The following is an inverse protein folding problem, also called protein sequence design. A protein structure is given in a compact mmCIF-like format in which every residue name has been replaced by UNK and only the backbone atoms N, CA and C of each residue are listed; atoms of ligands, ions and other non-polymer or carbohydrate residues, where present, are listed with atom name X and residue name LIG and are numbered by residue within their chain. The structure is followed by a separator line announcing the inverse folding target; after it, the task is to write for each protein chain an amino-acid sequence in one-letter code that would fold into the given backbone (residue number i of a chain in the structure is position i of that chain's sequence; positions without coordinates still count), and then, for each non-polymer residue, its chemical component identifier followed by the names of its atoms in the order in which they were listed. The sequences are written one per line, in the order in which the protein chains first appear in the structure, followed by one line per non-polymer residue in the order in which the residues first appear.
data_IF_244107668626
#
_entry.id   IF_244107668626
#
_cell.length_a   1.000
_cell.length_b   1.000
_cell.length_c   1.000
_cell.angle_alpha   90.00
_cell.angle_beta   90.00
_cell.angle_gamma   90.00
#
_symmetry.space_group_name_H-M   'P 1'
#
loop_
_entity.id
_entity.type
_entity.pdbx_description
1 polymer ?
#
# COMPACT_ATOMS: atom_id res chain seq x y z
N UNK A 1 23.32 4.60 -4.83
CA UNK A 1 23.20 4.22 -2.89
C UNK A 1 23.19 2.66 -3.20
N UNK A 2 24.75 2.49 -2.46
CA UNK A 2 25.09 0.93 -2.43
C UNK A 2 24.17 0.52 -1.13
N UNK A 3 24.12 -1.28 -1.35
CA UNK A 3 23.02 -1.76 -0.70
C UNK A 3 22.90 -1.74 1.00
N UNK A 4 24.09 -1.41 1.16
CA UNK A 4 24.39 -1.14 3.00
C UNK A 4 24.02 0.42 3.19
N UNK A 5 24.32 1.23 2.52
CA UNK A 5 23.61 2.58 2.96
C UNK A 5 22.15 3.35 3.85
N UNK A 6 21.00 2.01 3.57
CA UNK A 6 19.94 2.21 4.49
C UNK A 6 20.30 1.85 5.69
N UNK A 7 20.58 0.74 5.62
CA UNK A 7 21.27 0.04 7.00
C UNK A 7 22.04 0.79 7.57
N UNK A 8 23.33 1.56 7.22
CA UNK A 8 23.24 2.58 7.80
C UNK A 8 23.19 4.11 8.52
N UNK A 9 21.95 4.42 7.37
CA UNK A 9 21.33 5.24 7.91
C UNK A 9 20.20 5.24 9.42
N UNK A 10 19.68 3.89 9.18
CA UNK A 10 18.95 3.47 10.63
C UNK A 10 20.14 3.16 11.49
N UNK A 11 21.18 2.66 11.74
CA UNK A 11 22.01 2.25 12.51
C UNK A 11 22.27 4.27 12.87
N UNK A 12 22.41 4.73 12.41
CA UNK A 12 23.01 6.45 13.49
C UNK A 12 21.89 7.06 13.86
N UNK A 13 20.43 6.51 13.38
CA UNK A 13 19.30 7.52 14.06
C UNK A 13 18.63 6.14 15.06
N UNK A 14 18.66 5.49 15.43
CA UNK A 14 18.48 4.53 16.51
C UNK A 14 18.63 5.26 17.76
N UNK A 15 19.68 5.78 18.30
CA UNK A 15 19.54 5.99 19.07
C UNK A 15 18.86 7.48 19.59
N UNK A 16 18.04 7.72 18.94
CA UNK A 16 17.05 9.15 19.42
C UNK A 16 15.77 8.55 20.50
N UNK A 17 15.33 7.02 19.80
CA UNK A 17 14.55 6.61 20.83
C UNK A 17 14.74 6.16 22.05
N UNK A 18 15.47 5.53 22.37
CA UNK A 18 16.57 5.64 24.03
C UNK A 18 16.17 6.94 24.72
N UNK A 19 17.09 7.87 23.91
CA UNK A 19 17.75 8.92 25.12
C UNK A 19 16.03 9.89 25.23
N UNK A 20 14.67 9.90 24.30
CA UNK A 20 13.40 10.29 24.80
C UNK A 20 12.83 9.28 25.71
N UNK A 21 13.13 7.86 25.72
CA UNK A 21 12.53 7.48 26.63
C UNK A 21 13.00 7.38 27.88
N UNK A 22 14.28 7.38 28.37
CA UNK A 22 14.98 7.80 29.48
C UNK A 22 14.61 9.16 29.65
N UNK A 23 14.35 10.21 29.33
CA UNK A 23 14.34 11.68 29.35
C UNK A 23 12.17 11.28 30.27
N UNK A 24 11.81 11.07 29.13
CA UNK A 24 10.17 11.12 29.02
C UNK A 24 9.41 9.92 29.84
N UNK A 25 10.17 9.33 30.84
CA UNK A 25 9.40 7.95 31.30
C UNK A 25 8.34 8.83 31.98
N UNK A 26 7.30 7.09 31.92
CA UNK A 26 5.69 7.30 32.79
C UNK A 26 6.30 7.26 34.36
N UNK A 27 5.92 8.45 35.31
CA UNK A 27 6.08 8.62 36.35
C UNK A 27 4.63 8.64 37.01
N UNK A 28 4.58 7.58 37.93
CA UNK A 28 3.48 7.76 39.27
C UNK A 28 3.63 9.12 39.82
N UNK A 29 2.94 9.69 39.87
CA UNK A 29 3.45 10.71 41.38
C UNK A 29 1.95 11.04 41.62
N UNK A 30 2.08 11.04 43.57
CA UNK A 30 0.85 10.96 44.20
C UNK A 30 -0.58 10.10 43.66
N UNK A 31 -0.56 9.01 43.11
CA UNK A 31 -1.87 8.39 42.77
C UNK A 31 -1.84 8.95 41.68
N UNK A 32 -1.57 9.91 40.40
CA UNK A 32 -1.38 10.19 39.51
C UNK A 32 -0.36 9.94 38.56
N UNK A 33 -1.31 9.15 37.34
CA UNK A 33 -0.05 8.60 36.27
C UNK A 33 0.08 9.70 35.07
N UNK A 34 1.46 10.29 35.53
CA UNK A 34 2.43 11.32 35.01
C UNK A 34 3.17 10.68 33.33
N UNK A 35 2.14 10.51 32.52
CA UNK A 35 2.68 10.39 30.95
C UNK A 35 2.63 11.69 30.22
N UNK A 36 4.13 12.21 29.48
CA UNK A 36 4.64 13.12 28.91
C UNK A 36 4.67 13.10 27.61
N UNK A 37 3.49 11.64 27.04
CA UNK A 37 3.06 11.59 25.82
C UNK A 37 3.52 11.79 24.80
N UNK A 38 5.16 11.44 25.07
CA UNK A 38 5.96 11.84 23.93
C UNK A 38 5.95 10.35 23.51
N UNK A 39 6.11 10.42 21.98
CA UNK A 39 6.23 9.50 21.21
C UNK A 39 7.25 9.54 20.30
N UNK A 40 7.75 8.71 19.44
CA UNK A 40 8.80 8.76 18.33
C UNK A 40 7.56 7.62 17.37
N UNK A 41 7.96 8.09 16.27
CA UNK A 41 7.45 7.04 14.95
C UNK A 41 8.83 7.93 13.77
N UNK A 42 9.27 6.62 13.71
CA UNK A 42 10.38 6.85 12.48
C UNK A 42 10.45 6.07 11.44
N UNK A 43 10.61 6.28 9.97
CA UNK A 43 10.57 5.61 8.60
C UNK A 43 11.48 6.21 8.35
N UNK A 44 12.42 5.45 7.98
CA UNK A 44 14.20 5.92 7.61
C UNK A 44 14.62 6.76 8.07
N UNK A 45 14.74 8.08 7.64
CA UNK A 45 14.94 9.47 7.47
C UNK A 45 13.62 10.37 8.27
N UNK A 46 12.67 10.15 7.57
CA UNK A 46 11.45 10.53 7.96
C UNK A 46 10.87 10.08 9.54
N UNK A 47 10.26 11.20 10.35
CA UNK A 47 10.20 10.97 11.96
C UNK A 47 8.91 11.69 12.19
N UNK A 48 8.20 11.27 12.86
CA UNK A 48 7.16 12.12 13.86
C UNK A 48 7.63 12.18 15.28
N UNK A 49 7.94 13.11 15.80
CA UNK A 49 7.54 13.38 17.31
C UNK A 49 6.22 14.01 17.75
N UNK A 50 5.59 13.41 18.62
CA UNK A 50 4.36 13.15 19.01
C UNK A 50 4.23 14.43 20.57
N UNK A 51 3.54 15.00 21.55
CA UNK A 51 3.95 15.47 22.76
C UNK A 51 2.44 16.78 22.75
N UNK A 52 1.92 16.31 24.19
CA UNK A 52 0.81 16.91 25.17
C UNK A 52 1.16 18.33 24.67
N UNK A 53 2.08 18.73 24.64
CA UNK A 53 2.65 20.41 25.15
C UNK A 53 3.65 20.74 23.80
N UNK A 54 2.92 21.84 23.14
CA UNK A 54 3.89 22.73 22.16
C UNK A 54 5.43 23.16 22.71
N UNK A 55 5.04 23.36 23.71
CA UNK A 55 6.56 24.24 24.73
C UNK A 55 7.57 23.09 24.62
N UNK A 56 7.34 21.63 25.19
CA UNK A 56 7.96 20.81 25.37
C UNK A 56 8.88 20.92 23.62
N UNK A 57 7.94 20.49 22.94
CA UNK A 57 8.49 20.12 21.21
C UNK A 57 9.63 21.56 21.23
N UNK A 58 9.39 22.27 21.26
CA UNK A 58 9.55 23.23 20.71
C UNK A 58 11.45 23.76 21.57
N UNK A 59 11.06 23.91 22.87
CA UNK A 59 12.13 24.10 23.70
C UNK A 59 13.23 22.76 24.44
N UNK A 60 12.54 21.90 24.51
CA UNK A 60 13.05 20.49 24.92
C UNK A 60 13.67 19.72 24.20
N UNK A 61 12.45 19.13 22.78
CA UNK A 61 12.66 17.86 21.86
C UNK A 61 13.67 18.80 20.58
N UNK A 62 13.34 19.48 19.91
CA UNK A 62 13.99 20.20 19.44
C UNK A 62 15.52 20.57 19.29
N UNK A 63 15.98 20.98 20.39
CA UNK A 63 17.53 21.72 20.80
C UNK A 63 17.97 19.88 20.84
N UNK A 64 17.46 19.03 21.73
CA UNK A 64 18.11 17.99 21.99
C UNK A 64 18.17 17.31 21.14
N UNK A 65 17.61 16.99 19.58
CA UNK A 65 17.53 16.36 18.51
C UNK A 65 19.00 17.27 17.48
N UNK A 66 18.68 18.59 17.42
CA UNK A 66 20.20 19.27 16.63
C UNK A 66 21.62 18.65 17.52
N UNK A 67 21.51 18.69 18.94
CA UNK A 67 22.98 18.34 19.37
C UNK A 67 23.22 17.21 19.25
N UNK A 68 22.09 16.11 18.86
CA UNK A 68 22.28 14.36 18.48
C UNK A 68 22.43 14.61 17.05
N UNK A 69 21.81 15.52 16.58
CA UNK A 69 22.13 15.01 14.86
C UNK A 69 23.49 15.58 14.31
N UNK A 70 23.91 16.63 15.65
CA UNK A 70 25.34 17.49 14.94
C UNK A 70 26.29 16.58 15.41
N UNK A 71 26.56 15.66 16.44
CA UNK A 71 27.42 14.69 16.92
C UNK A 71 27.45 13.52 15.83
N UNK A 72 26.25 13.49 14.85
CA UNK A 72 26.54 12.91 13.71
C UNK A 72 26.61 13.31 12.35
N UNK A 73 26.97 14.55 12.36
CA UNK A 73 27.49 15.43 10.82
C UNK A 73 26.03 15.23 10.21
N UNK A 74 24.55 15.50 10.97
CA UNK A 74 23.51 15.62 10.40
C UNK A 74 23.01 16.87 10.77
N UNK A 75 22.29 17.52 10.14
CA UNK A 75 21.13 18.81 10.25
C UNK A 75 19.76 18.98 10.08
N UNK A 76 19.15 19.16 11.00
CA UNK A 76 17.86 19.22 10.31
C UNK A 76 17.15 20.49 9.40
N UNK A 77 16.75 19.58 8.31
CA UNK A 77 15.86 20.67 7.55
C UNK A 77 14.92 21.62 8.02
N UNK A 78 15.21 22.70 8.59
CA UNK A 78 14.18 23.89 8.47
C UNK A 78 12.77 23.45 8.27
N UNK A 79 12.76 24.13 6.83
CA UNK A 79 11.64 24.18 5.52
C UNK A 79 10.78 22.54 6.05
N UNK A 80 11.10 21.56 6.29
CA UNK A 80 10.36 20.42 6.88
C UNK A 80 10.36 19.83 7.61
N UNK A 81 10.91 20.76 8.86
CA UNK A 81 10.39 20.39 10.26
C UNK A 81 8.90 22.08 10.69
N UNK A 82 8.22 20.75 11.02
CA UNK A 82 6.71 21.30 11.26
C UNK A 82 6.02 21.37 12.60
N UNK A 83 5.48 22.09 13.21
CA UNK A 83 5.09 22.01 14.61
C UNK A 83 3.81 22.09 14.20
N UNK A 84 3.12 21.47 14.21
CA UNK A 84 1.56 21.16 14.18
C UNK A 84 0.86 20.98 15.03
N UNK A 85 -0.60 21.38 14.95
CA UNK A 85 -1.57 20.27 16.07
C UNK A 85 -2.47 19.83 15.18
N UNK A 86 -3.17 18.45 16.34
CA UNK A 86 -3.34 17.01 15.26
C UNK A 86 -4.72 17.47 14.60
N UNK A 87 -5.50 18.68 15.25
CA UNK A 87 -7.05 19.25 14.29
C UNK A 87 -6.54 19.75 13.61
N UNK A 88 -4.96 20.15 13.33
CA UNK A 88 -4.57 21.05 11.34
C UNK A 88 -4.02 20.07 10.47
N UNK A 89 -3.66 18.72 11.39
CA UNK A 89 -3.03 17.89 11.11
C UNK A 89 -1.78 17.95 9.90
N UNK A 90 -1.12 16.93 9.96
CA UNK A 90 0.01 16.71 8.67
C UNK A 90 -0.01 15.75 7.81
N UNK A 91 1.24 16.12 7.13
CA UNK A 91 1.18 14.65 6.08
C UNK A 91 2.26 14.16 6.57
N UNK A 92 2.59 12.82 6.42
CA UNK A 92 3.15 12.00 6.61
C UNK A 92 3.12 10.39 5.78
N UNK A 93 4.37 9.95 4.95
CA UNK A 93 4.85 8.98 4.28
C UNK A 93 3.15 9.07 3.29
N UNK A 94 2.52 10.07 3.13
CA UNK A 94 1.85 10.39 1.68
C UNK A 94 0.20 10.12 2.61
N UNK A 95 0.13 9.97 3.52
CA UNK A 95 -0.94 9.71 4.53
C UNK A 95 -1.25 11.70 4.77
N UNK A 96 -2.81 12.21 4.88
CA UNK A 96 -2.87 13.31 5.86
C UNK A 96 -3.20 12.69 7.00
N UNK A 97 -2.96 12.92 8.57
CA UNK A 97 -3.01 12.97 9.95
C UNK A 97 -3.79 13.58 10.50
N UNK A 98 -5.28 13.65 10.64
CA UNK A 98 -5.86 14.71 11.33
C UNK A 98 -7.05 14.32 12.42
N UNK A 99 -7.40 15.21 13.44
CA UNK A 99 -8.09 14.46 14.60
C UNK A 99 -9.63 15.49 14.02
N UNK A 100 -10.39 14.53 13.33
CA UNK A 100 -11.94 15.42 13.27
C UNK A 100 -12.74 15.00 14.13
N UNK A 101 -13.39 15.99 14.98
CA UNK A 101 -14.60 15.48 16.10
C UNK A 101 -14.04 14.58 16.77
N UNK A 102 -12.51 14.71 17.14
CA UNK A 102 -12.58 13.38 18.23
C UNK A 102 -11.77 12.54 17.57
N UNK A 103 -12.15 12.33 16.43
CA UNK A 103 -12.16 11.23 15.70
C UNK A 103 -10.27 10.99 15.10
N UNK A 104 -9.38 10.33 15.55
CA UNK A 104 -8.42 10.35 14.39
C UNK A 104 -8.51 9.50 13.13
N UNK A 105 -8.22 10.42 11.54
CA UNK A 105 -8.53 10.12 10.52
C UNK A 105 -7.12 10.25 9.49
N UNK A 106 -6.75 8.78 9.06
CA UNK A 106 -5.67 8.40 7.97
C UNK A 106 -6.32 8.82 6.65
N UNK A 107 -6.25 10.26 5.77
CA UNK A 107 -6.55 9.89 4.64
C UNK A 107 -5.61 10.09 3.69
N UNK A 108 -5.53 9.63 2.17
CA UNK A 108 -4.31 10.25 1.40
C UNK A 108 -4.12 11.48 1.10
N UNK A 109 -3.30 11.58 1.24
CA UNK A 109 -2.57 13.31 0.91
C UNK A 109 -3.04 14.00 -0.24
N UNK A 110 -3.66 15.61 -0.30
CA UNK A 110 -4.20 15.57 -1.47
C UNK A 110 -2.95 15.65 -2.38
N UNK A 111 -1.36 15.78 -2.07
CA UNK A 111 -0.55 16.19 -2.91
C UNK A 111 -0.40 14.61 -4.01
N UNK A 112 -0.37 13.68 -2.89
CA UNK A 112 -0.44 12.59 -3.18
C UNK A 112 -1.30 11.80 -4.13
N UNK A 113 -2.19 12.16 -3.69
CA UNK A 113 -3.45 12.23 -5.07
C UNK A 113 -3.81 12.74 -6.18
N UNK A 114 -2.72 14.63 -5.66
CA UNK A 114 -3.13 14.98 -7.41
C UNK A 114 -1.83 14.50 -7.65
N UNK A 115 -0.27 14.07 -7.60
CA UNK A 115 0.42 13.33 -8.22
C UNK A 115 0.26 12.15 -8.98
N UNK A 116 -0.78 11.30 -8.13
CA UNK A 116 -1.40 9.96 -9.02
C UNK A 116 -2.49 10.30 -9.80
N UNK A 117 -2.95 11.17 -10.18
CA UNK A 117 -4.36 11.61 -11.50
C UNK A 117 -3.51 12.54 -12.20
N UNK A 118 -1.92 13.18 -11.83
CA UNK A 118 -1.37 13.67 -12.92
C UNK A 118 -0.36 12.76 -13.58
N UNK A 119 -0.02 11.54 -13.08
CA UNK A 119 0.59 10.09 -13.93
C UNK A 119 -0.39 9.66 -14.60
N UNK A 120 -1.21 9.61 -13.92
CA UNK A 120 -2.41 8.77 -14.85
C UNK A 120 -3.00 9.46 -15.98
N UNK A 121 -3.03 10.95 -15.99
CA UNK A 121 -3.73 11.82 -16.67
C UNK A 121 -2.39 11.73 -18.15
N UNK A 122 -1.22 11.93 -17.70
CA UNK A 122 -0.44 11.75 -18.52
C UNK A 122 -0.27 10.50 -19.39
N UNK A 123 -0.37 9.13 -18.84
CA UNK A 123 -0.23 7.85 -19.19
C UNK A 123 -1.80 8.02 -20.15
N UNK A 124 -2.55 8.60 -20.29
CA UNK A 124 -3.82 8.49 -20.87
C UNK A 124 -3.70 9.71 -22.19
N UNK A 125 -2.94 10.60 -22.03
CA UNK A 125 -2.30 11.32 -22.76
C UNK A 125 -1.46 10.89 -23.63
N UNK A 126 -0.49 9.94 -23.39
CA UNK A 126 0.22 9.52 -24.16
C UNK A 126 -0.12 9.09 -25.07
N UNK A 127 -1.09 8.21 -24.72
CA UNK A 127 -1.85 6.52 -25.08
C UNK A 127 -3.14 7.08 -25.88
N UNK A 128 -2.93 8.11 -26.67
CA UNK A 128 -4.55 9.05 -27.12
C UNK A 128 -4.97 8.03 -28.55
N UNK A 129 -4.32 7.37 -29.32
CA UNK A 129 -4.39 6.15 -30.26
C UNK A 129 -4.42 5.08 -30.47
N UNK A 130 -3.79 4.79 -28.56
CA UNK A 130 -3.93 2.88 -28.44
C UNK A 130 -4.93 2.58 -28.25
N UNK A 131 -5.15 1.15 -28.56
CA UNK A 131 -6.20 0.54 -28.48
C UNK A 131 -6.99 0.35 -26.57
N UNK A 132 -8.18 0.18 -26.80
CA UNK A 132 -9.03 0.24 -25.26
C UNK A 132 -8.26 -0.98 -24.07
N UNK A 133 -8.15 -2.03 -24.63
CA UNK A 133 -7.23 -3.20 -24.01
C UNK A 133 -5.41 -2.49 -23.54
N UNK A 134 -4.96 -2.00 -24.25
CA UNK A 134 -3.68 -1.58 -24.12
C UNK A 134 -3.83 -0.86 -22.84
N UNK A 135 -5.15 0.37 -23.36
CA UNK A 135 -4.70 1.70 -22.30
C UNK A 135 -5.11 0.78 -20.47
N UNK A 136 -6.46 -0.04 -20.89
CA UNK A 136 -6.84 -1.01 -19.38
C UNK A 136 -5.89 -1.60 -18.86
N UNK A 137 -4.63 -2.42 -19.83
CA UNK A 137 -3.58 -2.98 -19.15
C UNK A 137 -2.38 -1.82 -18.55
N UNK A 138 -2.34 -0.60 -19.07
CA UNK A 138 -1.21 0.03 -18.63
C UNK A 138 -1.71 0.77 -17.02
N UNK A 139 -3.15 1.11 -17.23
CA UNK A 139 -3.90 1.74 -15.93
C UNK A 139 -4.43 0.78 -14.58
N UNK A 140 -4.47 -0.47 -15.19
CA UNK A 140 -4.75 -1.54 -13.77
C UNK A 140 -3.70 -1.82 -13.18
N UNK A 141 -2.09 -1.54 -13.22
CA UNK A 141 -1.36 -2.05 -12.01
C UNK A 141 -0.95 -0.44 -11.23
N UNK A 142 -0.98 0.46 -11.90
CA UNK A 142 -1.39 1.51 -11.63
C UNK A 142 -2.14 1.86 -10.72
N UNK A 143 -3.30 2.05 -10.88
CA UNK A 143 -4.54 1.46 -9.99
C UNK A 143 -4.34 0.81 -8.76
N UNK A 144 -4.30 -0.11 -8.73
CA UNK A 144 -4.28 -1.53 -8.45
C UNK A 144 -3.24 -1.29 -6.74
N UNK A 145 -2.08 -0.87 -7.43
CA UNK A 145 -0.69 -0.64 -6.54
C UNK A 145 -1.14 0.66 -5.69
N UNK A 146 -1.52 1.79 -6.64
CA UNK A 146 -1.65 2.91 -5.59
C UNK A 146 -2.97 2.73 -4.31
N UNK A 147 -4.05 2.06 -5.12
CA UNK A 147 -5.02 1.07 -4.14
C UNK A 147 -4.66 0.62 -2.79
N UNK A 148 -4.22 -0.48 -2.71
CA UNK A 148 -3.46 -1.28 -2.08
C UNK A 148 -2.55 -0.37 -1.18
N UNK A 149 -1.83 0.56 -1.35
CA UNK A 149 -1.03 0.94 -0.56
C UNK A 149 -2.12 1.93 0.40
N UNK A 150 -3.17 2.78 0.01
CA UNK A 150 -3.85 3.23 0.88
C UNK A 150 -4.68 3.04 1.61
N UNK A 151 -5.11 1.43 1.18
CA UNK A 151 -6.28 0.69 1.82
C UNK A 151 -6.64 0.14 3.19
N UNK A 152 -5.54 0.89 4.05
CA UNK A 152 -5.15 0.76 5.08
C UNK A 152 -5.73 2.07 5.73
N UNK A 153 -5.92 3.08 5.15
CA UNK A 153 -6.36 4.40 6.07
C UNK A 153 -8.22 4.25 5.61
N UNK A 154 -8.73 5.85 6.18
CA UNK A 154 -9.74 6.19 5.84
C UNK A 154 -10.13 6.38 4.35
N UNK A 155 -9.72 5.73 2.94
CA UNK A 155 -9.61 6.33 1.74
C UNK A 155 -10.24 6.00 0.86
N UNK A 156 -11.50 5.73 1.38
CA UNK A 156 -13.12 5.01 0.62
C UNK A 156 -13.61 6.32 -0.47
N UNK A 157 -13.43 7.80 0.64
CA UNK A 157 -14.33 8.83 0.02
C UNK A 157 -12.98 9.23 -0.87
N UNK A 158 -11.99 8.92 -1.03
CA UNK A 158 -10.75 9.40 -2.19
C UNK A 158 -10.39 8.17 -3.20
N UNK A 159 -11.18 7.38 -2.83
CA UNK A 159 -11.27 6.53 -3.92
C UNK A 159 -12.26 6.83 -4.90
N UNK A 160 -13.45 6.84 -4.39
CA UNK A 160 -14.42 7.18 -5.57
C UNK A 160 -14.15 8.60 -6.31
N UNK A 161 -13.50 9.81 -5.55
CA UNK A 161 -12.98 11.01 -6.02
C UNK A 161 -12.20 10.87 -7.22
N UNK A 162 -11.02 9.84 -6.88
CA UNK A 162 -9.87 9.33 -7.76
C UNK A 162 -10.94 8.70 -9.53
N UNK A 163 -11.65 7.29 -9.12
CA UNK A 163 -12.25 6.74 -9.98
C UNK A 163 -13.21 7.96 -10.68
N UNK A 164 -13.58 8.33 -10.58
CA UNK A 164 -14.44 9.85 -10.88
C UNK A 164 -13.60 10.80 -11.82
N UNK A 165 -12.58 11.21 -11.38
CA UNK A 165 -11.99 11.54 -12.27
C UNK A 165 -10.82 10.75 -13.33
N UNK A 166 -10.48 9.46 -13.05
CA UNK A 166 -9.93 8.73 -14.21
C UNK A 166 -11.04 8.44 -15.50
N UNK A 167 -12.39 8.28 -14.74
CA UNK A 167 -13.87 8.05 -15.38
C UNK A 167 -13.74 9.54 -16.80
N UNK A 168 -14.11 10.45 -16.17
CA UNK A 168 -14.00 11.84 -16.71
C UNK A 168 -13.09 12.10 -17.58
N UNK A 169 -11.58 11.54 -17.61
CA UNK A 169 -10.63 11.42 -18.37
C UNK A 169 -10.97 10.63 -19.44
N UNK A 170 -11.27 9.19 -19.04
CA UNK A 170 -11.10 7.70 -20.45
C UNK A 170 -12.55 8.88 -21.22
N UNK A 171 -13.66 9.17 -20.63
CA UNK A 171 -14.47 10.04 -21.37
C UNK A 171 -14.46 10.71 -22.33
N UNK A 172 -12.99 11.64 -21.78
CA UNK A 172 -12.48 12.51 -22.68
C UNK A 172 -11.62 11.61 -24.05
N UNK A 173 -11.01 10.93 -23.63
CA UNK A 173 -10.00 9.84 -24.57
C UNK A 173 -11.37 9.30 -25.55
N UNK A 174 -12.47 8.75 -25.28
CA UNK A 174 -12.91 7.81 -25.96
C UNK A 174 -14.12 9.37 -27.09
N UNK A 175 -14.14 10.09 -26.52
CA UNK A 175 -14.82 11.31 -27.50
C UNK A 175 -14.04 11.41 -28.53
N UNK A 176 -13.07 11.41 -27.94
CA UNK A 176 -11.82 12.62 -28.69
C UNK A 176 -11.76 11.63 -30.33
N UNK A 177 -12.00 10.41 -30.02
CA UNK A 177 -11.26 9.13 -31.05
C UNK A 177 -12.62 9.52 -32.13
N UNK A 178 -14.05 9.56 -32.04
CA UNK A 178 -14.99 9.64 -32.18
C UNK A 178 -15.72 11.17 -32.91
N UNK A 179 -15.02 12.09 -33.18
CA UNK A 179 -15.57 13.18 -33.37
C UNK A 179 -16.78 13.09 -34.29
N UNK A 180 -17.44 12.50 -35.33
CA UNK A 180 -18.22 12.42 -35.82
C UNK A 180 -19.99 11.23 -35.22
N UNK A 181 -19.67 10.81 -33.82
CA UNK A 181 -20.21 10.12 -33.23
C UNK A 181 -20.89 10.60 -32.25
N UNK A 182 -22.41 10.25 -32.08
CA UNK A 182 -22.83 10.85 -30.99
C UNK A 182 -22.68 10.12 -29.35
N UNK A 183 -22.88 11.03 -28.28
CA UNK A 183 -22.42 10.32 -27.07
C UNK A 183 -23.13 8.89 -26.55
N UNK A 184 -24.14 8.95 -27.36
CA UNK A 184 -24.52 7.52 -26.73
C UNK A 184 -23.99 5.90 -27.49
N UNK A 185 -23.79 6.47 -28.36
CA UNK A 185 -22.35 5.50 -29.50
C UNK A 185 -21.18 5.29 -28.74
N UNK A 186 -20.82 6.81 -28.44
CA UNK A 186 -19.44 6.26 -27.77
C UNK A 186 -19.91 5.46 -26.17
N UNK A 187 -20.92 6.01 -25.24
CA UNK A 187 -21.16 4.98 -24.43
C UNK A 187 -21.02 3.28 -24.33
N UNK A 188 -21.71 3.11 -25.34
CA UNK A 188 -22.43 1.65 -25.79
C UNK A 188 -21.32 1.05 -26.14
N UNK A 189 -20.17 1.82 -26.80
CA UNK A 189 -19.00 1.31 -27.36
C UNK A 189 -18.14 1.15 -26.46
N UNK A 190 -17.56 1.79 -25.43
CA UNK A 190 -16.23 1.87 -24.54
C UNK A 190 -16.88 1.00 -23.19
N UNK A 191 -18.00 1.49 -22.50
CA UNK A 191 -18.45 1.22 -21.48
C UNK A 191 -19.63 0.48 -21.66
N UNK A 192 -19.42 -0.41 -20.68
CA UNK A 192 -20.39 -1.48 -21.01
C UNK A 192 -21.20 -1.74 -18.76
N UNK A 193 -21.75 -2.51 -19.18
CA UNK A 193 -22.60 -2.93 -17.62
C UNK A 193 -21.99 -4.09 -16.87
N UNK A 194 -21.24 -4.21 -15.70
CA UNK A 194 -20.44 -5.21 -15.04
C UNK A 194 -20.66 -5.37 -14.12
N UNK A 195 -21.17 -6.83 -13.40
CA UNK A 195 -21.05 -7.20 -12.10
C UNK A 195 -22.64 -6.13 -11.83
N UNK A 196 -22.52 -5.05 -10.75
CA UNK A 196 -23.51 -4.40 -10.12
C UNK A 196 -23.59 -2.59 -10.67
N UNK A 197 -22.75 -2.69 -11.69
CA UNK A 197 -22.27 -1.48 -11.63
C UNK A 197 -22.58 -1.11 -13.96
N UNK A 198 -23.20 0.02 -13.78
CA UNK A 198 -23.38 0.77 -15.30
C UNK A 198 -22.04 1.24 -15.46
N UNK A 199 -21.48 1.68 -16.65
CA UNK A 199 -20.55 2.50 -17.39
C UNK A 199 -19.20 2.03 -16.81
N UNK A 200 -19.26 0.69 -17.11
CA UNK A 200 -17.61 0.26 -16.55
C UNK A 200 -16.98 -0.02 -18.20
N UNK A 201 -15.69 1.02 -18.10
CA UNK A 201 -14.51 0.79 -19.13
C UNK A 201 -14.29 -0.37 -19.33
N UNK A 202 -14.31 -1.26 -19.94
CA UNK A 202 -13.90 -2.74 -20.18
C UNK A 202 -14.20 -3.17 -21.82
N UNK A 203 -13.61 -4.16 -22.13
CA UNK A 203 -13.45 -4.58 -23.46
C UNK A 203 -13.72 -5.78 -22.78
N UNK A 204 -14.37 -7.08 -23.79
CA UNK A 204 -14.14 -8.06 -24.15
C UNK A 204 -13.16 -8.77 -25.30
N UNK A 205 -12.79 -9.85 -25.45
CA UNK A 205 -11.69 -10.47 -25.94
C UNK A 205 -12.46 -11.43 -26.39
N UNK A 206 -12.61 -11.92 -27.60
CA UNK A 206 -12.69 -13.27 -28.02
C UNK A 206 -11.43 -14.27 -27.77
N UNK A 207 -11.34 -14.91 -27.69
CA UNK A 207 -10.09 -15.83 -27.52
C UNK A 207 -10.22 -17.15 -27.84
N UNK A 208 -10.37 -18.18 -28.86
CA UNK A 208 -10.74 -19.59 -28.97
C UNK A 208 -11.99 -19.79 -28.16
N UNK A 209 -12.97 -19.02 -28.59
CA UNK A 209 -14.36 -19.19 -28.49
C UNK A 209 -14.79 -18.92 -27.00
N UNK A 210 -13.65 -18.49 -26.35
CA UNK A 210 -13.78 -18.09 -25.08
C UNK A 210 -14.65 -16.62 -24.85
N UNK A 211 -15.44 -16.00 -24.54
CA UNK A 211 -15.49 -14.46 -23.86
C UNK A 211 -14.90 -14.43 -22.54
N UNK A 212 -13.33 -13.03 -22.82
CA UNK A 212 -12.38 -13.11 -21.59
C UNK A 212 -13.11 -11.43 -21.82
N UNK A 213 -13.43 -11.36 -20.31
CA UNK A 213 -13.77 -9.70 -20.04
C UNK A 213 -12.98 -9.09 -19.16
N UNK A 214 -12.17 -8.12 -20.02
CA UNK A 214 -11.05 -7.28 -19.49
C UNK A 214 -11.39 -5.86 -18.30
N UNK A 215 -11.90 -5.56 -17.35
CA UNK A 215 -12.86 -4.50 -16.70
C UNK A 215 -11.49 -3.53 -16.74
N UNK A 216 -11.47 -2.01 -16.48
CA UNK A 216 -10.56 -1.29 -15.59
C UNK A 216 -10.67 -1.44 -14.32
N UNK A 217 -9.87 -1.77 -13.34
CA UNK A 217 -10.31 -1.69 -11.86
C UNK A 217 -10.66 -0.31 -11.44
N UNK A 218 -11.24 -0.50 -10.67
CA UNK A 218 -11.54 0.72 -9.28
C UNK A 218 -10.84 1.20 -8.18
N UNK A 219 -9.99 1.83 -8.07
CA UNK A 219 -9.67 1.99 -6.25
C UNK A 219 -10.29 1.37 -4.93
N UNK A 220 -12.10 1.91 -5.73
CA UNK A 220 -13.03 2.07 -4.51
C UNK A 220 -13.67 0.00 -4.24
N UNK A 221 -13.25 -0.42 -5.65
CA UNK A 221 -13.27 -2.22 -5.12
C UNK A 221 -12.53 -2.76 -4.64
N UNK A 222 -11.24 -1.81 -3.78
CA UNK A 222 -10.39 -2.28 -2.68
C UNK A 222 -10.70 -2.24 -1.39
N UNK A 223 -11.02 -3.53 -0.80
CA UNK A 223 -11.09 -3.85 0.40
C UNK A 223 -10.68 -2.71 1.18
N UNK A 224 -10.97 -2.09 2.30
CA UNK A 224 -10.16 -1.52 2.83
C UNK A 224 -10.06 -2.39 3.84
N UNK A 225 -8.74 -2.14 4.59
CA UNK A 225 -8.15 -3.52 5.52
C UNK A 225 -7.24 -2.69 6.47
N UNK A 226 -8.09 -2.85 8.19
CA UNK A 226 -6.99 -2.29 8.94
C UNK A 226 -5.90 -3.14 9.20
N UNK A 227 -4.54 -2.18 9.66
CA UNK A 227 -3.41 -2.87 9.64
C UNK A 227 -3.33 -3.55 11.44
N UNK A 228 -3.10 -5.08 11.25
CA UNK A 228 -2.93 -5.29 12.50
C UNK A 228 -1.53 -5.12 13.02
N UNK A 229 -1.62 -4.42 13.73
CA UNK A 229 0.41 -3.57 14.66
C UNK A 229 0.58 -5.04 14.93
N UNK A 230 2.26 -4.90 14.84
CA UNK A 230 3.11 -6.22 14.96
C UNK A 230 3.57 -5.88 16.81
N UNK A 231 3.31 -7.03 17.36
CA UNK A 231 3.67 -6.89 18.85
C UNK A 231 5.35 -5.81 19.05
N UNK A 232 5.16 -4.70 19.71
CA UNK A 232 6.76 -4.10 19.64
C UNK A 232 7.78 -5.00 20.16
N UNK A 233 7.70 -5.75 20.88
CA UNK A 233 8.77 -6.77 21.50
C UNK A 233 9.01 -7.48 20.70
N UNK A 234 8.45 -8.31 19.37
CA UNK A 234 8.56 -9.18 18.70
C UNK A 234 9.74 -8.86 17.38
N UNK A 235 10.76 -10.10 17.48
CA UNK A 235 11.77 -9.96 16.51
C UNK A 235 11.46 -11.31 15.89
N UNK A 236 11.71 -11.13 13.96
CA UNK A 236 11.60 -12.10 13.28
C UNK A 236 12.86 -13.16 13.70
N UNK A 237 13.53 -12.63 14.21
CA UNK A 237 14.83 -13.35 14.28
C UNK A 237 15.37 -14.11 15.78
N UNK A 238 14.00 -13.69 16.59
CA UNK A 238 14.26 -14.66 18.07
C UNK A 238 13.33 -15.42 18.02
N UNK A 239 13.78 -17.15 18.54
CA UNK A 239 13.05 -18.38 18.35
C UNK A 239 11.66 -18.18 18.90
N UNK A 240 11.17 -17.19 20.08
CA UNK A 240 10.37 -17.49 21.03
C UNK A 240 9.02 -16.72 19.85
N UNK A 241 9.29 -15.53 18.76
CA UNK A 241 8.41 -15.33 18.20
C UNK A 241 8.30 -16.03 17.18
N UNK A 242 8.46 -17.14 17.01
CA UNK A 242 8.77 -17.19 15.43
C UNK A 242 6.79 -18.29 14.88
N UNK A 243 6.72 -18.79 16.19
CA UNK A 243 4.95 -18.93 16.19
C UNK A 243 4.36 -17.87 15.60
N UNK A 244 4.50 -16.37 16.58
CA UNK A 244 3.67 -15.65 15.76
C UNK A 244 3.83 -15.33 14.49
N UNK A 245 4.99 -15.00 13.94
CA UNK A 245 4.99 -14.59 12.73
C UNK A 245 4.49 -15.28 11.61
N UNK A 246 4.99 -16.75 11.82
CA UNK A 246 3.93 -18.05 11.49
C UNK A 246 2.66 -17.77 10.54
N UNK A 247 2.11 -17.83 12.31
CA UNK A 247 0.65 -17.29 12.54
C UNK A 247 0.35 -15.61 11.20
N UNK A 248 1.29 -15.26 11.22
CA UNK A 248 0.55 -13.55 10.90
C UNK A 248 1.31 -14.05 8.85
N UNK A 249 2.00 -14.82 8.75
CA UNK A 249 2.71 -15.40 7.36
C UNK A 249 1.33 -16.12 6.74
N UNK A 250 0.95 -16.97 7.83
CA UNK A 250 -0.37 -17.59 7.38
C UNK A 250 -1.60 -16.81 6.95
N UNK A 251 -1.61 -15.94 8.04
CA UNK A 251 -2.94 -14.80 7.73
C UNK A 251 -2.79 -14.11 6.65
N UNK A 252 -1.66 -13.55 6.28
CA UNK A 252 -1.38 -12.66 5.05
C UNK A 252 -1.92 -13.21 3.61
N UNK A 253 -1.59 -14.89 3.36
CA UNK A 253 -1.33 -15.81 2.48
C UNK A 253 -2.98 -15.43 2.52
N UNK A 254 -3.41 -16.45 3.24
CA UNK A 254 -5.05 -16.24 3.54
C UNK A 254 -5.65 -15.42 2.95
N UNK A 255 -5.31 -13.57 3.36
CA UNK A 255 -5.71 -12.74 2.58
C UNK A 255 -5.61 -12.99 1.39
N UNK A 256 -4.44 -13.33 0.75
CA UNK A 256 -4.22 -13.24 -0.19
C UNK A 256 -5.17 -14.27 -1.36
N UNK A 257 -5.36 -14.95 -0.84
CA UNK A 257 -5.82 -15.77 -1.34
C UNK A 257 -7.43 -15.84 -1.33
N UNK A 258 -8.14 -14.60 -0.64
CA UNK A 258 -9.18 -14.67 -0.11
C UNK A 258 -9.61 -14.70 -1.72
N UNK A 259 -11.09 -15.57 -1.41
CA UNK A 259 -12.21 -15.84 -2.91
C UNK A 259 -11.58 -16.54 -3.91
N UNK A 260 -10.17 -17.29 -3.64
CA UNK A 260 -10.05 -18.00 -4.56
C UNK A 260 -9.72 -19.12 -3.96
N UNK A 261 -10.45 -20.00 -4.25
CA UNK A 261 -11.03 -21.57 -3.67
C UNK A 261 -9.70 -22.12 -4.01
N UNK A 262 -9.87 -22.97 -5.34
CA UNK A 262 -8.78 -23.55 -5.72
C UNK A 262 -7.46 -23.32 -5.57
N UNK A 263 -6.89 -22.05 -5.46
CA UNK A 263 -5.70 -21.48 -5.22
C UNK A 263 -5.55 -21.87 -3.66
N UNK A 264 -6.30 -22.06 -2.67
CA UNK A 264 -5.98 -21.73 -1.55
C UNK A 264 -6.17 -23.44 -1.12
N UNK A 265 -6.84 -24.65 -1.97
CA UNK A 265 -6.69 -25.83 -2.00
C UNK A 265 -5.63 -26.07 -2.45
N UNK A 266 -5.21 -25.69 -2.83
CA UNK A 266 -3.78 -26.29 -3.80
C UNK A 266 -2.12 -25.76 -2.38
N UNK A 267 -2.60 -24.61 -2.03
CA UNK A 267 -1.38 -24.57 -0.71
C UNK A 267 -2.07 -24.72 0.71
N UNK A 268 -2.80 -25.20 1.18
CA UNK A 268 -2.97 -26.06 1.91
C UNK A 268 -2.68 -27.69 1.54
N UNK A 269 -3.04 -28.14 0.34
CA UNK A 269 -2.41 -29.78 0.01
C UNK A 269 -0.48 -29.66 -0.25
N UNK A 270 -0.16 -28.57 -0.39
CA UNK A 270 1.42 -28.72 -0.08
C UNK A 270 1.94 -28.43 1.00
N UNK A 271 1.62 -28.75 2.13
CA UNK A 271 1.89 -27.84 3.31
C UNK A 271 2.69 -26.87 3.41
N UNK A 272 1.80 -25.87 2.49
CA UNK A 272 2.32 -24.14 2.25
C UNK A 272 3.69 -24.24 1.92
N UNK A 273 4.32 -25.15 1.29
CA UNK A 273 5.88 -25.26 0.56
C UNK A 273 5.41 -25.71 -1.17
N UNK A 274 6.39 -25.28 -1.44
CA UNK A 274 7.43 -25.18 -3.07
C UNK A 274 7.46 -26.43 -2.85
N UNK A 275 7.14 -27.24 -3.80
CA UNK A 275 7.58 -28.78 -4.05
C UNK A 275 8.82 -28.85 -4.97
N UNK A 276 9.01 -27.73 -5.40
CA UNK A 276 10.28 -28.11 -6.20
C UNK A 276 11.54 -27.65 -5.11
N UNK A 277 11.68 -26.62 -4.84
CA UNK A 277 12.39 -25.95 -3.60
C UNK A 277 12.35 -26.43 -2.37
N UNK A 278 11.64 -26.77 -1.63
CA UNK A 278 10.87 -27.07 -0.51
C UNK A 278 10.35 -25.91 0.65
N UNK A 279 10.84 -24.66 -0.10
CA UNK A 279 10.29 -23.45 1.09
C UNK A 279 8.64 -23.08 0.93
N UNK A 280 9.01 -22.10 2.14
CA UNK A 280 7.10 -21.85 1.91
C UNK A 280 6.93 -21.15 1.07
N UNK A 281 5.66 -20.81 0.85
CA UNK A 281 4.96 -20.15 -0.41
C UNK A 281 4.22 -18.91 0.61
N UNK A 282 4.83 -17.87 0.56
CA UNK A 282 4.13 -16.80 1.29
C UNK A 282 3.31 -15.79 0.25
N UNK A 283 2.70 -15.01 0.81
CA UNK A 283 1.72 -13.71 0.17
C UNK A 283 3.46 -12.80 -0.28
N UNK A 284 4.20 -12.83 0.04
CA UNK A 284 5.47 -11.59 -0.14
C UNK A 284 6.47 -12.08 -1.26
N UNK A 285 6.61 -13.55 -1.59
CA UNK A 285 6.87 -14.24 -2.80
C UNK A 285 6.13 -14.46 -4.02
N UNK A 286 7.19 -13.80 -5.12
CA UNK A 286 6.37 -13.95 -6.40
C UNK A 286 5.98 -15.79 -6.57
N UNK A 287 4.78 -16.47 -6.97
CA UNK A 287 4.51 -17.49 -7.54
C UNK A 287 3.88 -17.77 -8.44
N UNK A 288 3.36 -19.14 -9.03
CA UNK A 288 2.78 -19.34 -10.17
C UNK A 288 2.00 -20.66 -9.50
N UNK A 289 0.93 -21.11 -10.77
CA UNK A 289 0.55 -22.20 -11.18
C UNK A 289 1.26 -23.40 -11.85
N UNK A 290 1.71 -23.98 -11.77
CA UNK A 290 2.15 -25.14 -12.70
C UNK A 290 1.25 -26.39 -13.06
N UNK A 291 1.13 -26.57 -13.83
CA UNK A 291 0.01 -28.07 -14.31
C UNK A 291 1.29 -29.22 -14.78
N UNK A 292 1.34 -30.26 -14.15
CA UNK A 292 1.51 -31.30 -14.47
C UNK A 292 0.61 -32.62 -14.87
N UNK A 293 0.87 -33.37 -16.06
CA UNK A 293 0.15 -34.51 -16.07
C UNK A 293 0.62 -35.79 -15.38
N UNK A 294 -0.40 -36.05 -14.84
CA UNK A 294 0.39 -37.73 -13.69
C UNK A 294 -0.87 -38.58 -14.26
N UNK A 295 -0.68 -39.89 -15.01
CA UNK A 295 -1.69 -40.72 -14.88
C UNK A 295 -2.97 -40.30 -15.96
N UNK A 296 -2.85 -39.33 -16.64
CA UNK A 296 -4.09 -38.99 -17.71
C UNK A 296 -4.79 -37.52 -17.23
N UNK A 297 -4.65 -37.36 -16.00
CA UNK A 297 -4.89 -36.60 -15.16
C UNK A 297 -4.11 -35.27 -14.91
N UNK A 298 -4.78 -33.87 -15.00
CA UNK A 298 -3.71 -32.62 -15.11
C UNK A 298 -4.03 -32.02 -13.30
N UNK A 299 -2.89 -32.52 -12.91
CA UNK A 299 -2.58 -32.04 -11.43
C UNK A 299 -2.12 -30.48 -11.67
N UNK A 300 -2.73 -29.42 -10.70
CA UNK A 300 -1.91 -28.09 -10.63
C UNK A 300 -1.26 -27.69 -9.29
N UNK A 301 -0.27 -27.76 -8.96
CA UNK A 301 0.18 -27.17 -8.26
C UNK A 301 1.10 -25.79 -7.92
N UNK A 302 1.16 -24.86 -6.74
CA UNK A 302 1.79 -23.88 -6.73
C UNK A 302 3.26 -23.88 -6.70
N UNK A 303 4.16 -22.92 -7.05
CA UNK A 303 5.72 -22.61 -7.32
C UNK A 303 5.91 -21.57 -7.21
N UNK A 304 7.42 -21.30 -6.43
CA UNK A 304 7.74 -19.68 -6.82
C UNK A 304 8.24 -19.42 -8.55
N UNK A 305 7.96 -18.16 -8.44
CA UNK A 305 8.25 -17.81 -9.86
C UNK A 305 9.88 -18.03 -10.39
N UNK A 306 10.68 -17.97 -9.11
CA UNK A 306 12.57 -18.68 -9.56
C UNK A 306 12.23 -20.04 -10.45
N UNK A 307 11.48 -21.01 -9.47
CA UNK A 307 11.52 -22.17 -9.11
C UNK A 307 10.16 -22.93 -11.08
N UNK A 308 9.44 -22.04 -11.23
CA UNK A 308 8.75 -21.68 -12.52
C UNK A 308 9.46 -21.73 -13.72
N UNK A 309 10.77 -20.40 -13.85
CA UNK A 309 11.44 -20.02 -14.85
C UNK A 309 12.80 -21.44 -14.42
N UNK A 310 13.13 -21.67 -13.73
CA UNK A 310 14.43 -22.83 -14.04
C UNK A 310 13.90 -24.34 -14.94
N UNK A 311 12.56 -24.41 -14.55
CA UNK A 311 12.21 -25.41 -14.87
C UNK A 311 11.05 -25.36 -16.42
N UNK A 312 11.92 -24.23 -17.10
CA UNK A 312 10.69 -23.99 -18.48
C UNK A 312 12.22 -24.60 -19.33
#
# INVERSE_FOLDING_TARGET
GGIISPTLANMTLDGIQPILAQKYKRICRKGKHYSPMVNLVRYADDFIITSAEKEVLEREIKPMLVEFLAERGLELSEEKTVITHISDGFDFLGFNIRKFKGVLLTQPSKKCVKKFLDGIRYTIDSNKSCKQETLIRLLNPKITGWANYYRCGASSKTFQRVDDQIFRKLWQWAKRRHPKKGKPWVLKKYFHHYKNRNWRFLVVLNKNGKEDIFPLKLAFETKIMRHKKIVSEANPFDREWKEYFEERMTYKMLMSLKGRKSLLYMWNKQERKCPICGQEITAETQWNVREKKVSGQTVRYLVHDKCYKQNC
#
